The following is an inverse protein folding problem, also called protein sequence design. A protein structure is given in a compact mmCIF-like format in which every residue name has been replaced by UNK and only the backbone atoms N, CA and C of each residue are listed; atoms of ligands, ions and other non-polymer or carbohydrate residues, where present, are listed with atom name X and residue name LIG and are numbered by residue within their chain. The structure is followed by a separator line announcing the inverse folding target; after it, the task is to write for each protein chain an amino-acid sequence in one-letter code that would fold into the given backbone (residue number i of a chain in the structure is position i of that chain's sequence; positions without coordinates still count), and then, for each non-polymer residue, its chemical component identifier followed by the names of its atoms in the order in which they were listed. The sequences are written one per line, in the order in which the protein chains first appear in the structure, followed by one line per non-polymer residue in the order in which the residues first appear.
data_IF_334089473017
#
_entry.id   IF_334089473017
#
_cell.length_a   1.000
_cell.length_b   1.000
_cell.length_c   1.000
_cell.angle_alpha   90.00
_cell.angle_beta   90.00
_cell.angle_gamma   90.00
#
_symmetry.space_group_name_H-M   'P 1'
#
loop_
_entity.id
_entity.type
_entity.pdbx_description
1 polymer ?
#
# COMPACT_ATOMS: atom_id res chain seq x y z
N UNK A 1 -6.52 9.42 -4.72
CA UNK A 1 -6.05 8.14 -3.98
C UNK A 1 -5.01 7.34 -4.65
N UNK A 2 -4.30 7.30 -3.54
CA UNK A 2 -3.20 6.27 -4.06
C UNK A 2 -3.06 5.06 -3.20
N UNK A 3 -2.41 3.65 -3.30
CA UNK A 3 -1.46 2.99 -2.50
C UNK A 3 -0.12 3.04 -2.88
N UNK A 4 1.02 3.48 -2.26
CA UNK A 4 1.89 3.75 -2.15
C UNK A 4 3.29 2.78 -1.24
N UNK A 5 4.35 2.83 -1.40
CA UNK A 5 5.21 2.49 -1.18
C UNK A 5 6.41 2.50 -0.47
N UNK A 6 7.11 3.15 0.57
CA UNK A 6 8.10 3.77 1.20
C UNK A 6 8.90 3.54 1.92
N UNK A 7 10.15 3.73 2.78
CA UNK A 7 10.98 3.01 3.03
C UNK A 7 10.67 3.97 4.68
N UNK A 8 10.78 3.82 5.75
CA UNK A 8 10.50 4.12 6.84
C UNK A 8 11.42 3.58 7.99
N UNK A 9 12.05 4.00 9.13
CA UNK A 9 13.31 3.25 9.87
C UNK A 9 12.05 2.43 11.13
N UNK A 10 12.49 1.06 11.19
CA UNK A 10 11.70 0.17 11.87
C UNK A 10 12.26 -0.06 13.20
N UNK A 11 12.26 -0.27 13.99
CA UNK A 11 12.99 -0.09 15.39
C UNK A 11 13.12 -1.89 16.23
N UNK A 12 11.33 -2.64 14.97
CA UNK A 12 11.72 -3.92 15.45
C UNK A 12 12.66 -4.85 15.08
N UNK A 13 13.14 -4.63 13.91
CA UNK A 13 14.08 -5.15 13.32
C UNK A 13 15.40 -4.25 13.23
N UNK A 14 15.59 -2.74 13.64
CA UNK A 14 16.67 -2.12 13.48
C UNK A 14 17.03 -2.01 12.36
N UNK A 15 15.93 -1.67 11.07
CA UNK A 15 16.60 -0.91 9.47
C UNK A 15 14.98 -0.79 8.95
N UNK A 16 15.53 0.15 7.99
CA UNK A 16 15.00 0.45 7.02
C UNK A 16 14.23 -0.14 6.47
N UNK A 17 12.32 -0.35 6.61
CA UNK A 17 11.66 -1.42 6.11
C UNK A 17 10.51 -0.61 5.30
N UNK A 18 9.91 -1.31 3.88
CA UNK A 18 9.06 -1.06 3.24
C UNK A 18 7.73 -1.04 3.96
N UNK A 19 7.02 0.54 3.96
CA UNK A 19 5.65 0.23 4.11
C UNK A 19 4.76 0.48 3.12
N UNK A 20 3.30 -0.05 3.05
CA UNK A 20 2.46 0.39 2.23
C UNK A 20 1.52 1.64 3.17
N UNK A 21 1.30 2.09 2.25
CA UNK A 21 0.46 3.65 3.03
C UNK A 21 -1.17 3.96 1.71
N UNK A 22 -1.95 4.45 2.23
CA UNK A 22 -3.02 4.67 1.78
C UNK A 22 -2.73 6.34 1.34
N UNK A 23 -3.12 6.89 0.55
CA UNK A 23 -2.67 8.30 0.50
C UNK A 23 -3.96 8.76 -0.20
N UNK A 24 -4.76 10.01 0.69
CA UNK A 24 -5.68 10.90 0.24
C UNK A 24 -5.36 12.34 -0.30
N UNK A 25 -5.27 12.28 -1.82
CA UNK A 25 -4.59 13.53 -2.00
C UNK A 25 -5.38 14.55 -2.64
N UNK A 26 -7.06 14.18 -2.45
CA UNK A 26 -8.05 14.78 -2.84
C UNK A 26 -8.55 15.49 -1.70
N UNK A 27 -9.48 16.62 -2.08
CA UNK A 27 -10.40 17.25 -1.16
C UNK A 27 -11.74 16.58 -0.26
N UNK A 28 -11.72 15.91 -0.32
CA UNK A 28 -12.97 14.47 -0.09
C UNK A 28 -12.59 13.96 0.77
N UNK A 29 -12.82 14.04 2.78
CA UNK A 29 -12.97 13.23 3.39
C UNK A 29 -13.04 11.63 2.57
N UNK A 30 -12.54 10.43 2.85
CA UNK A 30 -12.05 8.98 2.98
C UNK A 30 -13.47 8.66 3.92
N UNK A 31 -14.84 7.76 4.10
CA UNK A 31 -15.03 7.68 4.95
C UNK A 31 -15.45 5.91 4.84
N UNK A 32 -14.86 4.97 5.96
CA UNK A 32 -14.91 3.81 6.36
C UNK A 32 -14.30 2.90 5.06
N UNK A 33 -12.95 3.77 5.03
CA UNK A 33 -11.76 2.81 4.33
C UNK A 33 -11.33 1.73 4.37
N UNK A 34 -11.66 0.23 3.97
CA UNK A 34 -10.89 -0.80 3.50
C UNK A 34 -10.11 -1.01 2.72
N UNK A 35 -9.24 -1.68 3.39
CA UNK A 35 -7.83 -2.18 2.57
C UNK A 35 -7.84 -3.71 2.66
N UNK A 36 -7.88 -4.24 1.71
CA UNK A 36 -7.59 -5.91 2.13
C UNK A 36 -6.08 -6.02 0.77
N UNK A 37 -5.29 -7.21 1.98
CA UNK A 37 -4.38 -6.98 1.15
C UNK A 37 -3.62 -8.40 0.97
N UNK A 38 -2.97 -9.05 -0.01
CA UNK A 38 -2.95 -10.00 -0.11
C UNK A 38 -1.37 -10.21 -1.51
N UNK A 39 -0.68 -11.59 -1.11
CA UNK A 39 0.69 -11.45 -2.04
C UNK A 39 0.42 -12.70 -2.58
N UNK A 40 1.33 -12.64 -3.59
CA UNK A 40 1.39 -13.82 -4.60
C UNK A 40 2.37 -13.96 -6.01
N UNK A 41 2.99 -15.25 -5.78
CA UNK A 41 3.49 -15.20 -7.90
C UNK A 41 4.49 -16.45 -7.65
N UNK A 42 5.22 -16.45 -8.17
CA UNK A 42 6.60 -17.74 -8.01
C UNK A 42 7.69 -17.27 -7.64
N UNK A 43 8.12 -18.22 -6.71
CA UNK A 43 9.69 -18.14 -5.95
C UNK A 43 10.14 -19.57 -6.28
N UNK A 44 11.34 -19.48 -7.49
CA UNK A 44 12.04 -20.51 -8.05
C UNK A 44 10.73 -21.53 -8.57
N UNK A 45 10.23 -21.21 -9.07
CA UNK A 45 9.27 -22.11 -9.86
C UNK A 45 8.27 -21.98 -9.02
N UNK A 46 8.09 -22.25 -7.91
CA UNK A 46 6.90 -22.95 -7.10
C UNK A 46 6.08 -21.39 -6.70
N UNK A 47 4.68 -21.98 -6.68
CA UNK A 47 3.76 -21.09 -6.68
C UNK A 47 3.42 -20.03 -4.45
N UNK A 48 3.68 -19.06 -4.74
CA UNK A 48 3.73 -18.46 -3.27
C UNK A 48 2.59 -18.01 -3.16
N UNK A 49 1.85 -17.78 -1.71
CA UNK A 49 0.61 -17.05 -1.30
C UNK A 49 0.46 -16.60 -0.17
N UNK A 50 0.28 -15.51 0.66
CA UNK A 50 0.25 -15.37 1.61
C UNK A 50 -1.41 -15.35 2.21
N UNK A 51 -1.20 -15.29 3.62
CA UNK A 51 -2.96 -15.04 3.75
C UNK A 51 -3.50 -13.39 3.44
N UNK A 52 -4.70 -13.55 3.56
CA UNK A 52 -5.54 -12.01 3.38
C UNK A 52 -5.23 -11.15 4.79
N UNK A 53 -4.86 -10.10 4.52
CA UNK A 53 -5.20 -8.87 5.85
C UNK A 53 -6.03 -7.54 5.39
N UNK A 54 -6.75 -7.68 6.46
CA UNK A 54 -7.81 -6.79 6.27
C UNK A 54 -7.41 -5.21 7.46
N UNK A 55 -7.45 -4.12 6.45
CA UNK A 55 -7.34 -2.93 7.82
C UNK A 55 -8.58 -1.74 7.42
N UNK A 56 -9.03 -1.31 8.40
CA UNK A 56 -10.16 -0.73 8.29
C UNK A 56 -9.54 0.86 8.93
N UNK A 57 -10.44 1.36 8.21
CA UNK A 57 -9.91 3.18 8.82
C UNK A 57 -11.32 4.09 8.76
N UNK A 58 -11.66 4.20 10.27
CA UNK A 58 -13.47 5.17 10.16
C UNK A 58 -13.16 5.94 9.23
N UNK A 59 -11.92 7.41 9.26
CA UNK A 59 -11.79 8.46 8.36
C UNK A 59 -10.27 8.40 7.62
N UNK A 60 -9.97 8.95 6.81
CA UNK A 60 -8.71 9.31 5.95
C UNK A 60 -9.26 10.66 6.10
N UNK A 61 -8.48 11.58 6.52
CA UNK A 61 -9.10 13.23 6.29
C UNK A 61 -8.38 13.78 4.62
N UNK A 62 -9.03 14.37 4.29
CA UNK A 62 -8.26 15.21 2.88
C UNK A 62 -6.92 15.48 3.22
N UNK A 63 -5.81 14.80 2.02
CA UNK A 63 -4.58 15.43 1.65
C UNK A 63 -4.18 14.80 3.15
N UNK A 64 -4.04 13.63 3.47
CA UNK A 64 -3.53 13.18 4.56
C UNK A 64 -3.26 11.46 3.75
N UNK A 65 -2.40 11.21 4.60
CA UNK A 65 -1.42 9.33 4.07
C UNK A 65 -2.09 8.57 5.53
N UNK A 66 -2.27 7.38 5.24
CA UNK A 66 -2.22 6.38 6.49
C UNK A 66 -1.63 5.16 6.09
N UNK A 67 -0.86 4.54 7.56
CA UNK A 67 0.55 3.53 7.15
C UNK A 67 -0.95 2.31 7.15
N UNK A 68 -0.47 1.75 6.43
CA UNK A 68 -1.46 0.07 5.82
C UNK A 68 -1.17 -0.94 6.70
N UNK A 69 0.02 -0.97 6.25
CA UNK A 69 1.30 -2.29 6.59
C UNK A 69 2.53 -2.56 5.90
N UNK A 70 3.01 -3.05 7.06
CA UNK A 70 5.04 -3.70 6.58
C UNK A 70 4.55 -4.60 5.54
N UNK A 71 5.48 -4.75 4.69
CA UNK A 71 5.88 -4.83 3.21
C UNK A 71 7.42 -5.90 3.52
N UNK A 72 7.39 -6.98 4.48
CA UNK A 72 8.93 -7.89 4.76
C UNK A 72 9.52 -7.90 3.46
N UNK A 73 10.48 -7.89 3.36
CA UNK A 73 11.50 -8.68 2.42
C UNK A 73 10.96 -9.70 1.24
N UNK A 74 10.03 -11.20 2.40
CA UNK A 74 9.91 -12.08 1.83
C UNK A 74 8.46 -12.07 0.86
N UNK A 75 8.03 -11.01 1.02
CA UNK A 75 6.59 -10.60 0.11
C UNK A 75 6.84 -9.54 -1.01
N UNK A 76 8.75 -8.91 -1.02
CA UNK A 76 8.58 -7.77 -1.84
C UNK A 76 8.56 -8.47 -3.46
N UNK A 77 9.14 -9.91 -3.62
CA UNK A 77 9.54 -11.15 -5.03
C UNK A 77 8.27 -11.37 -5.46
N UNK A 78 6.80 -10.78 -4.61
CA UNK A 78 5.89 -11.13 -5.16
C UNK A 78 5.19 -10.32 -5.50
N UNK A 79 3.72 -10.57 -6.14
CA UNK A 79 2.78 -9.41 -6.32
C UNK A 79 2.19 -8.80 -5.08
N UNK A 80 1.93 -7.93 -4.86
CA UNK A 80 1.36 -7.50 -3.56
C UNK A 80 0.01 -6.79 -4.00
N UNK A 81 -0.74 -7.22 -4.08
CA UNK A 81 -2.30 -6.87 -4.07
C UNK A 81 -3.44 -5.82 -2.77
N UNK A 82 -3.48 -4.99 -3.37
CA UNK A 82 -4.45 -4.39 -2.27
C UNK A 82 -5.26 -3.70 -2.98
N UNK A 83 -7.22 -4.50 -2.37
CA UNK A 83 -8.35 -3.79 -2.51
C UNK A 83 -8.37 -2.84 -1.75
N UNK A 84 -8.86 -1.72 -2.12
CA UNK A 84 -9.65 -0.72 -1.57
C UNK A 84 -10.96 -0.28 -1.64
N UNK A 85 -11.32 -0.21 -1.05
CA UNK A 85 -12.95 0.47 -0.86
C UNK A 85 -13.59 1.61 -0.26
N UNK A 86 -14.26 3.00 -0.13
CA UNK A 86 -14.66 3.84 0.60
C UNK A 86 -15.83 4.26 0.29
N UNK A 87 -15.99 5.16 0.98
CA UNK A 87 -17.14 6.46 0.80
C UNK A 87 -16.86 7.84 0.50
N UNK A 88 -16.98 8.44 -0.76
CA UNK A 88 -16.33 9.96 -0.59
C UNK A 88 -17.82 10.48 -1.11
N UNK A 89 -18.45 11.49 -0.34
CA UNK A 89 -19.72 12.15 -0.83
C UNK A 89 -20.87 11.60 -1.00
N UNK A 90 -20.91 10.56 -0.29
CA UNK A 90 -22.05 9.46 -0.51
C UNK A 90 -21.79 8.04 -1.57
N UNK A 91 -20.79 8.00 -1.89
CA UNK A 91 -20.41 7.32 -3.32
C UNK A 91 -19.66 6.25 -2.59
N UNK A 92 -19.52 5.02 -3.18
CA UNK A 92 -19.04 4.13 -2.69
C UNK A 92 -18.31 3.86 -3.96
N UNK A 93 -16.62 3.83 -3.77
CA UNK A 93 -15.31 3.54 -4.76
C UNK A 93 -14.85 2.63 -4.30
N UNK A 94 -14.54 1.11 -5.28
CA UNK A 94 -13.45 0.28 -5.46
C UNK A 94 -12.43 0.76 -6.27
N UNK A 95 -11.47 -0.15 -5.73
CA UNK A 95 -10.24 -0.10 -6.73
C UNK A 95 -9.22 -0.69 -6.41
N UNK A 96 -8.53 -1.45 -7.04
CA UNK A 96 -7.58 -2.43 -6.86
C UNK A 96 -6.23 -2.14 -7.51
N UNK A 97 -5.22 -2.32 -6.70
CA UNK A 97 -4.31 -2.07 -6.79
C UNK A 97 -2.81 -2.72 -6.86
N UNK A 98 -2.03 -3.24 -7.70
CA UNK A 98 -1.11 -3.83 -7.23
C UNK A 98 0.85 -3.28 -7.77
N UNK A 99 1.18 -4.15 -6.62
CA UNK A 99 3.26 -3.79 -6.91
C UNK A 99 3.20 -5.38 -7.03
N UNK A 100 3.73 -4.74 -8.30
CA UNK A 100 4.05 -5.98 -9.46
C UNK A 100 5.32 -6.82 -8.57
N UNK A 101 5.53 -7.73 -8.86
CA UNK A 101 6.77 -8.89 -8.68
C UNK A 101 8.04 -7.81 -8.68
N UNK A 102 8.94 -7.94 -8.04
CA UNK A 102 9.91 -6.73 -7.71
C UNK A 102 10.16 -5.79 -8.17
N UNK A 103 8.64 -5.06 -7.67
CA UNK A 103 8.83 -3.73 -8.75
C UNK A 103 9.15 -2.47 -7.16
N UNK A 104 9.16 -3.28 -6.02
CA UNK A 104 9.30 -2.41 -4.85
C UNK A 104 10.54 -2.11 -4.73
N UNK A 105 11.55 -1.19 -4.85
CA UNK A 105 12.83 -0.84 -5.11
C UNK A 105 13.36 0.76 -5.38
N UNK A 106 14.50 0.55 -4.76
CA UNK A 106 15.02 2.30 -4.81
C UNK A 106 14.74 2.82 -6.16
N UNK A 107 15.26 2.01 -6.99
CA UNK A 107 15.37 2.52 -8.63
C UNK A 107 13.85 2.93 -9.00
N UNK A 108 12.92 2.53 -8.51
CA UNK A 108 11.71 2.17 -9.09
C UNK A 108 10.74 3.85 -8.52
N UNK A 109 11.63 4.62 -7.19
CA UNK A 109 10.76 5.57 -6.81
C UNK A 109 10.82 6.59 -7.70
N UNK A 110 9.69 7.52 -6.79
CA UNK A 110 9.55 8.78 -7.82
C UNK A 110 8.92 9.51 -6.40
N UNK A 111 8.45 11.11 -6.60
CA UNK A 111 8.31 11.80 -5.69
C UNK A 111 6.71 11.51 -5.14
N UNK A 112 6.17 11.50 -4.05
CA UNK A 112 5.31 10.69 -3.57
C UNK A 112 4.14 12.23 -3.03
N UNK A 113 2.58 11.94 -3.72
CA UNK A 113 1.89 13.36 -2.93
C UNK A 113 1.72 13.13 -1.85
N UNK A 114 1.41 14.53 -0.97
CA UNK A 114 1.13 14.79 0.32
C UNK A 114 2.19 13.78 1.39
N UNK A 115 3.11 12.95 0.77
CA UNK A 115 4.24 12.38 2.16
C UNK A 115 5.21 12.68 1.29
N UNK A 116 6.61 13.80 1.80
CA UNK A 116 7.62 14.16 1.88
C UNK A 116 8.41 13.17 1.60
N UNK A 117 8.15 11.91 0.75
CA UNK A 117 9.57 11.27 0.53
C UNK A 117 9.16 10.40 -1.04
N UNK A 118 10.01 9.77 -1.20
CA UNK A 118 10.12 9.30 -2.64
C UNK A 118 9.68 8.09 -2.04
N UNK A 119 8.80 7.43 -3.20
CA UNK A 119 8.35 5.87 -3.22
C UNK A 119 7.89 5.24 -4.48
N UNK A 120 7.16 3.82 -4.52
CA UNK A 120 6.82 3.20 -5.68
C UNK A 120 5.30 3.43 -5.41
N UNK A 121 4.40 4.09 -6.69
CA UNK A 121 3.37 3.80 -6.84
C UNK A 121 3.13 2.08 -7.56
N UNK A 122 1.44 1.86 -6.65
CA UNK A 122 1.16 0.71 -6.87
C UNK A 122 0.18 1.11 -8.25
N UNK A 123 -0.28 0.18 -9.26
CA UNK A 123 -0.67 0.46 -9.89
C UNK A 123 -2.39 -0.08 -10.18
#
# INVERSE_FOLDING_TARGET
VHIVAFQEWNDDFMENSWYAYLVNDTDNLLEMAMVVSRAYGLINGEERKTGTFRHAFAKVEPRTAVKVELLENNVLQLNNEFMLSYFANGQLFDKTFVFRTNSINEKATADLPIINKRGVFAN
#
